data_IF_389520878238
#
_entry.id   IF_389520878238
#
_cell.length_a   1.000
_cell.length_b   1.000
_cell.length_c   1.000
_cell.angle_alpha   90.00
_cell.angle_beta   90.00
_cell.angle_gamma   90.00
#
_symmetry.space_group_name_H-M   'P 1'
#
loop_
_entity.id
_entity.type
_entity.pdbx_description
1 polymer ?
#
# COMPACT_ATOMS: atom_id res chain seq x y z
N UNK A 1 -11.16 0.34 9.60
CA UNK A 1 -11.48 0.54 8.28
C UNK A 1 -11.07 2.42 8.25
N UNK A 2 -11.97 3.18 8.79
CA UNK A 2 -11.79 4.44 9.30
C UNK A 2 -10.56 4.64 9.09
N UNK A 3 -10.25 4.60 10.76
CA UNK A 3 -8.85 5.10 11.29
C UNK A 3 -7.54 4.17 10.44
N UNK A 4 -7.65 3.38 9.55
CA UNK A 4 -6.33 3.16 8.68
C UNK A 4 -6.33 3.92 7.50
N UNK A 5 -7.49 4.47 7.04
CA UNK A 5 -7.55 5.88 5.81
C UNK A 5 -7.14 6.98 6.52
N UNK A 6 -7.51 7.28 8.01
CA UNK A 6 -7.08 8.69 8.74
C UNK A 6 -5.70 8.83 8.58
N UNK A 7 -4.70 7.18 8.96
CA UNK A 7 -3.44 7.09 9.18
C UNK A 7 -2.65 7.39 7.91
N UNK A 8 -3.24 6.51 6.99
CA UNK A 8 -2.59 7.08 5.45
C UNK A 8 -3.04 8.38 4.94
N UNK A 9 -4.10 9.26 5.52
CA UNK A 9 -4.25 10.29 4.88
C UNK A 9 -2.93 11.25 5.47
N UNK A 10 -3.04 11.11 6.98
CA UNK A 10 -1.89 11.94 7.48
C UNK A 10 -0.47 11.38 7.30
N UNK A 11 0.01 10.29 6.81
CA UNK A 11 1.21 9.97 6.03
C UNK A 11 1.14 10.46 4.67
N UNK A 12 0.30 10.68 4.33
CA UNK A 12 0.27 10.94 2.76
C UNK A 12 0.51 12.73 2.83
N UNK A 13 -0.42 13.01 3.47
CA UNK A 13 0.05 14.74 4.10
C UNK A 13 1.32 15.15 4.28
N UNK A 14 1.99 13.99 5.38
CA UNK A 14 3.27 14.52 5.72
C UNK A 14 4.54 14.36 4.59
N UNK A 15 4.21 13.09 3.55
CA UNK A 15 5.24 13.03 2.43
C UNK A 15 5.11 13.95 1.33
N UNK A 16 5.78 15.48 1.28
CA UNK A 16 5.46 16.57 0.62
C UNK A 16 5.23 16.32 -0.98
N UNK A 17 5.92 14.85 -1.11
CA UNK A 17 5.61 14.44 -2.63
C UNK A 17 4.39 13.52 -2.66
N UNK A 18 3.35 14.25 -3.37
CA UNK A 18 1.96 13.83 -4.02
C UNK A 18 2.09 12.21 -4.61
N UNK A 19 2.41 10.86 -3.66
CA UNK A 19 2.12 9.90 -3.88
C UNK A 19 0.98 9.45 -3.60
N UNK A 20 0.15 9.52 -4.79
CA UNK A 20 -1.51 8.54 -5.25
C UNK A 20 -1.30 7.69 -4.53
N UNK A 21 -1.91 7.04 -3.73
CA UNK A 21 -2.06 5.84 -2.65
C UNK A 21 -3.50 5.24 -2.87
N UNK A 22 -3.52 4.13 -3.42
CA UNK A 22 -4.41 3.22 -3.99
C UNK A 22 -4.63 2.22 -2.74
N UNK A 23 -5.98 2.31 -2.57
CA UNK A 23 -6.17 1.32 -1.29
C UNK A 23 -7.32 0.06 -2.22
N UNK A 24 -6.50 -1.19 -2.22
CA UNK A 24 -7.56 -2.48 -2.96
C UNK A 24 -8.39 -2.75 -1.97
N UNK A 25 -9.66 -3.25 -1.86
CA UNK A 25 -10.30 -4.11 -1.29
C UNK A 25 -11.03 -4.80 -1.96
N UNK A 26 -11.16 -6.14 -1.21
CA UNK A 26 -11.39 -7.61 -1.82
C UNK A 26 -13.03 -7.30 -2.31
N UNK A 27 -13.40 -6.63 -1.25
CA UNK A 27 -15.09 -6.22 -1.06
C UNK A 27 -15.12 -4.51 -1.00
N UNK A 28 -16.22 -4.07 -1.74
CA UNK A 28 -16.46 -2.55 -1.63
C UNK A 28 -16.80 -2.55 -0.01
N UNK A 29 -15.86 -1.32 0.75
CA UNK A 29 -15.82 -0.69 1.51
C UNK A 29 -17.32 -0.16 1.76
N UNK A 30 -18.10 -0.72 3.20
CA UNK A 30 -19.82 0.04 3.70
C UNK A 30 -19.12 1.38 3.64
N UNK A 31 -18.33 1.97 3.68
CA UNK A 31 -18.50 3.29 3.85
C UNK A 31 -17.40 4.13 2.61
N UNK A 32 -17.78 4.96 2.07
CA UNK A 32 -17.32 5.62 0.77
C UNK A 32 -16.16 6.34 1.59
N UNK A 33 -15.00 6.37 1.66
CA UNK A 33 -13.63 7.19 2.00
C UNK A 33 -13.66 8.39 1.11
N UNK A 34 -13.65 8.99 1.23
CA UNK A 34 -13.47 10.13 0.20
C UNK A 34 -12.09 11.16 0.65
N UNK A 35 -11.10 11.19 0.25
CA UNK A 35 -9.75 11.13 0.29
C UNK A 35 -9.46 12.08 -0.90
N UNK A 36 -8.49 13.52 -0.75
CA UNK A 36 -8.14 13.94 -1.93
C UNK A 36 -6.95 13.37 -2.51
N UNK A 37 -5.97 12.03 -1.61
CA UNK A 37 -5.05 11.82 -1.98
C UNK A 37 -5.21 10.15 -1.86
N UNK A 38 -5.81 9.50 -1.05
CA UNK A 38 -6.02 8.47 -1.21
C UNK A 38 -7.29 7.88 -2.11
N UNK A 39 -6.80 6.81 -3.35
CA UNK A 39 -8.26 6.31 -3.61
C UNK A 39 -8.33 5.23 -3.45
N UNK A 40 -9.57 4.82 -3.21
CA UNK A 40 -10.03 3.32 -2.40
C UNK A 40 -11.06 2.43 -4.06
N UNK A 41 -10.25 1.75 -4.56
CA UNK A 41 -10.68 0.55 -5.28
C UNK A 41 -10.91 -1.16 -4.65
N UNK A 42 -11.36 -1.47 -5.67
CA UNK A 42 -12.24 -2.65 -5.03
C UNK A 42 -12.21 -3.59 -6.38
N UNK A 43 -11.92 -4.93 -5.78
CA UNK A 43 -12.32 -6.00 -7.01
C UNK A 43 -13.67 -6.03 -7.66
N UNK A 44 -14.17 -6.20 -9.05
CA UNK A 44 -15.23 -6.44 -9.21
C UNK A 44 -16.33 -7.88 -8.95
N UNK A 45 -15.31 -8.35 -8.62
CA UNK A 45 -15.54 -9.70 -7.78
C UNK A 45 -15.45 -9.75 -6.57
N UNK A 46 -16.20 -10.16 -5.52
CA UNK A 46 -15.90 -10.65 -4.17
C UNK A 46 -15.36 -11.81 -3.91
N UNK A 47 -14.26 -12.52 -4.22
CA UNK A 47 -13.50 -13.92 -4.34
C UNK A 47 -12.09 -13.59 -3.46
N UNK A 48 -11.68 -14.97 -3.07
CA UNK A 48 -10.76 -15.23 -2.08
C UNK A 48 -9.43 -14.49 -2.96
N UNK A 49 -8.17 -14.02 -2.48
CA UNK A 49 -7.43 -13.06 -3.22
C UNK A 49 -8.22 -12.08 -4.16
N UNK A 50 -9.38 -11.67 -4.61
CA UNK A 50 -9.61 -10.65 -5.41
C UNK A 50 -8.72 -9.41 -5.55
N UNK A 51 -8.52 -8.78 -4.33
CA UNK A 51 -8.14 -7.37 -4.07
C UNK A 51 -6.22 -7.98 -4.81
N UNK A 52 -5.97 -9.24 -4.85
CA UNK A 52 -4.42 -9.49 -4.75
C UNK A 52 -4.84 -9.23 -6.41
N UNK A 53 -5.87 -10.15 -7.32
CA UNK A 53 -5.93 -10.04 -8.65
C UNK A 53 -6.35 -8.56 -9.28
N UNK A 54 -6.64 -7.81 -8.61
CA UNK A 54 -7.09 -6.38 -8.74
C UNK A 54 -5.91 -5.57 -9.04
N UNK A 55 -4.72 -5.95 -7.71
CA UNK A 55 -4.15 -4.97 -7.84
C UNK A 55 -2.88 -5.46 -8.85
N UNK A 56 -3.05 -7.03 -9.44
CA UNK A 56 -2.39 -7.44 -10.26
C UNK A 56 -2.46 -6.30 -12.08
N UNK A 57 -3.91 -6.35 -11.63
CA UNK A 57 -4.57 -5.88 -13.23
C UNK A 57 -4.01 -4.26 -13.25
N UNK A 58 -4.56 -3.44 -11.51
CA UNK A 58 -3.69 -2.32 -11.84
C UNK A 58 -2.21 -1.91 -12.57
N UNK A 59 -1.44 -2.55 -11.57
CA UNK A 59 -0.31 -2.56 -12.11
C UNK A 59 0.44 -3.07 -14.10
N UNK A 60 -0.42 -3.91 -14.09
CA UNK A 60 -0.62 -4.63 -15.52
C UNK A 60 -0.68 -3.37 -16.46
N UNK A 61 -2.06 -2.53 -15.92
CA UNK A 61 -2.51 -1.69 -16.92
C UNK A 61 -1.90 -0.58 -17.00
N UNK A 62 -1.06 -0.16 -15.78
CA UNK A 62 -0.42 0.94 -16.19
C UNK A 62 0.82 1.10 -17.34
N UNK A 63 1.30 1.95 -17.79
CA UNK A 63 2.53 2.60 -18.69
C UNK A 63 3.74 2.24 -18.17
N UNK A 64 3.73 2.35 -16.69
CA UNK A 64 4.95 2.69 -15.96
C UNK A 64 4.84 1.62 -14.27
N UNK A 65 4.88 0.11 -14.61
CA UNK A 65 4.86 -0.22 -13.37
C UNK A 65 5.72 -0.72 -12.78
N UNK A 66 7.40 -0.01 -12.92
CA UNK A 66 8.77 0.53 -12.11
C UNK A 66 8.39 1.85 -10.98
N UNK A 67 7.24 2.43 -11.33
CA UNK A 67 7.01 3.65 -10.51
C UNK A 67 6.03 3.23 -9.53
N UNK A 68 5.30 1.86 -9.50
CA UNK A 68 4.21 1.65 -8.78
C UNK A 68 5.01 0.85 -7.44
N UNK A 69 4.63 1.17 -6.19
CA UNK A 69 4.80 0.21 -5.05
C UNK A 69 3.49 -0.18 -4.14
N UNK A 70 3.85 -1.95 -4.59
CA UNK A 70 2.69 -2.35 -3.92
C UNK A 70 2.98 -2.88 -2.17
N UNK A 71 2.59 -2.13 -1.84
CA UNK A 71 2.63 -2.56 0.03
C UNK A 71 1.92 -4.14 0.15
N UNK A 72 2.17 -5.05 0.29
CA UNK A 72 1.36 -6.19 0.74
C UNK A 72 2.93 -7.28 2.03
N UNK A 73 1.94 -7.69 2.76
CA UNK A 73 2.46 -9.24 3.65
C UNK A 73 2.80 -10.42 2.58
N UNK A 74 1.90 -10.47 1.61
CA UNK A 74 2.12 -11.81 0.92
C UNK A 74 3.22 -11.97 -0.02
N UNK A 75 3.20 -12.81 -0.44
CA UNK A 75 5.01 -13.71 -1.05
C UNK A 75 4.40 -13.81 -2.45
N UNK A 76 3.20 -14.24 -2.48
CA UNK A 76 3.03 -14.77 -3.88
C UNK A 76 2.37 -13.54 -4.54
N UNK A 77 1.64 -12.19 -4.11
CA UNK A 77 1.19 -11.03 -4.83
C UNK A 77 2.76 -10.37 -4.85
N UNK A 78 3.56 -10.52 -3.90
CA UNK A 78 4.78 -9.88 -4.36
C UNK A 78 5.76 -10.24 -5.31
N UNK A 79 6.09 -11.60 -5.67
CA UNK A 79 6.27 -12.34 -6.69
C UNK A 79 6.17 -11.79 -8.34
N UNK A 80 4.49 -11.89 -8.08
CA UNK A 80 3.74 -11.62 -9.44
C UNK A 80 3.86 -10.12 -9.65
N UNK A 81 3.62 -9.03 -8.87
CA UNK A 81 4.17 -7.84 -9.06
C UNK A 81 5.35 -7.23 -9.49
N UNK A 82 6.08 -7.84 -8.60
CA UNK A 82 7.83 -7.95 -9.30
C UNK A 82 8.07 -8.04 -10.74
N UNK A 83 7.38 -9.49 -11.26
CA UNK A 83 7.81 -9.98 -12.27
C UNK A 83 7.07 -8.93 -13.48
N UNK A 84 6.08 -8.05 -12.89
CA UNK A 84 5.41 -7.04 -13.63
C UNK A 84 6.51 -6.42 -13.72
N UNK A 85 7.14 -5.70 -13.12
CA UNK A 85 8.32 -4.77 -12.84
C UNK A 85 7.92 -4.09 -11.84
N UNK A 86 6.91 -4.06 -11.31
CA UNK A 86 7.26 -2.92 -9.40
C UNK A 86 7.49 -3.19 -8.63
N UNK A 87 7.39 -2.50 -7.84
CA UNK A 87 8.62 -2.51 -6.59
C UNK A 87 7.55 -3.24 -5.26
N UNK A 88 7.80 -3.70 -4.27
CA UNK A 88 7.29 -4.28 -3.39
C UNK A 88 7.66 -3.38 -1.89
N UNK A 89 7.05 -3.14 -1.25
CA UNK A 89 7.27 -3.01 0.07
C UNK A 89 6.72 -3.58 1.21
N UNK A 90 6.80 -4.01 2.10
CA UNK A 90 6.41 -5.06 3.27
C UNK A 90 5.50 -4.09 4.62
N UNK A 91 3.76 -4.72 4.22
CA UNK A 91 3.32 -3.72 5.02
C UNK A 91 3.35 -4.27 6.28
N UNK A 92 4.06 -4.84 7.06
CA UNK A 92 4.61 -4.56 8.33
C UNK A 92 5.59 -3.25 8.77
N UNK A 93 6.38 -2.99 7.42
CA UNK A 93 7.36 -1.51 7.99
C UNK A 93 6.41 -1.06 7.57
N UNK A 94 5.50 -1.18 6.75
CA UNK A 94 4.89 0.51 6.33
C UNK A 94 3.07 0.83 7.48
N UNK A 95 2.99 -0.24 8.43
CA UNK A 95 2.66 -0.26 9.49
C UNK A 95 3.06 0.86 10.71
N UNK A 96 4.64 0.32 10.65
CA UNK A 96 5.14 1.12 11.35
C UNK A 96 5.29 2.66 10.93
N UNK A 97 5.43 3.15 9.61
CA UNK A 97 5.29 4.03 9.03
C UNK A 97 4.21 5.06 8.82
N UNK A 98 3.18 4.47 8.86
CA UNK A 98 1.64 5.08 8.95
C UNK A 98 1.38 5.24 10.45
N UNK A 99 1.97 4.21 11.38
CA UNK A 99 1.27 4.27 12.81
C UNK A 99 2.43 4.27 13.70
N UNK A 100 2.89 6.04 14.07
CA UNK A 100 4.10 6.16 15.00
C UNK A 100 3.88 5.60 16.25
N UNK A 101 2.74 5.66 16.74
CA UNK A 101 2.35 5.01 18.08
C UNK A 101 2.22 3.77 18.44
N UNK A 102 2.70 3.22 17.65
CA UNK A 102 3.12 1.19 17.54
C UNK A 102 3.58 0.91 17.44
N UNK A 103 5.14 2.04 17.28
CA UNK A 103 6.36 1.63 17.37
C UNK A 103 6.77 0.67 18.71
N UNK A 104 6.83 -0.36 19.10
CA UNK A 104 7.58 -1.30 20.24
C UNK A 104 9.24 0.24 20.35
N UNK A 105 9.39 0.60 21.63
CA UNK A 105 10.36 1.21 21.72
C UNK A 105 11.46 0.27 21.22
N UNK A 106 11.96 -0.01 19.65
CA UNK A 106 13.22 -0.83 19.70
C UNK A 106 13.64 -1.25 18.21
N UNK A 107 12.53 -0.90 17.54
CA UNK A 107 13.10 -0.99 16.21
C UNK A 107 13.60 0.11 15.23
N UNK A 108 14.35 1.06 15.37
CA UNK A 108 15.22 2.10 14.91
C UNK A 108 16.33 1.31 13.85
N UNK A 109 15.59 1.46 12.35
CA UNK A 109 16.25 1.57 11.36
C UNK A 109 17.62 2.43 11.63
N UNK A 110 18.51 2.41 12.94
CA UNK A 110 20.01 3.57 12.70
C UNK A 110 20.86 2.82 12.20
N UNK A 111 21.12 2.22 10.97
CA UNK A 111 22.42 1.73 10.15
C UNK A 111 22.84 1.47 8.66
N UNK A 112 22.88 2.95 8.24
CA UNK A 112 23.74 3.33 7.09
C UNK A 112 24.67 3.72 6.79
N UNK A 113 25.67 3.20 7.21
CA UNK A 113 26.79 3.07 7.36
C UNK A 113 27.70 4.28 6.76
N UNK A 114 28.50 4.73 8.14
CA UNK A 114 29.78 5.56 7.63
C UNK A 114 30.87 4.62 8.33
N UNK A 115 31.89 3.93 7.17
CA UNK A 115 32.82 3.61 7.73
C UNK A 115 33.80 2.86 6.37
#
# INVERSE_FOLDING_TARGET
MVALVEMLERWAAANKDAVRVVVVFERPPSTTIRSSVIEVAHAPKAAANSADDEIVRLVQADDQPQEIRVVTSDKALADRVRSLGASVYRAEGFRDLIDPRGVKPGQRPDQLGQA
#
